data_IF_919024998765
#
_entry.id   IF_919024998765
#
_cell.length_a   1.000
_cell.length_b   1.000
_cell.length_c   1.000
_cell.angle_alpha   90.00
_cell.angle_beta   90.00
_cell.angle_gamma   90.00
#
_symmetry.space_group_name_H-M   'P 1'
#
loop_
_entity.id
_entity.type
_entity.pdbx_description
1 polymer ?
#
# COMPACT_ATOMS: atom_id res chain seq x y z
N UNK A 1 -21.18 9.70 -17.78
CA UNK A 1 -20.42 10.96 -17.42
C UNK A 1 -18.65 10.85 -17.58
N UNK A 2 -18.50 10.32 -18.37
CA UNK A 2 -17.23 9.83 -18.76
C UNK A 2 -16.14 10.43 -19.80
N UNK A 3 -16.57 11.71 -20.24
CA UNK A 3 -16.25 12.01 -21.71
C UNK A 3 -15.52 12.99 -22.43
N UNK A 4 -14.39 13.23 -21.52
CA UNK A 4 -13.08 13.66 -21.72
C UNK A 4 -12.60 13.40 -20.51
N UNK A 5 -11.47 13.39 -20.52
CA UNK A 5 -10.38 13.30 -19.67
C UNK A 5 -9.41 14.46 -19.32
N UNK A 6 -10.04 15.55 -19.37
CA UNK A 6 -9.67 16.96 -19.26
C UNK A 6 -9.71 16.97 -17.76
N UNK A 7 -9.61 16.42 -16.76
CA UNK A 7 -9.53 16.33 -15.63
C UNK A 7 -8.11 15.59 -14.96
N UNK A 8 -7.61 15.09 -15.73
CA UNK A 8 -6.20 14.50 -15.81
C UNK A 8 -5.54 15.66 -15.79
N UNK A 9 -5.25 16.29 -16.72
CA UNK A 9 -4.18 17.49 -16.54
C UNK A 9 -4.34 18.17 -15.05
N UNK A 10 -5.24 18.58 -14.69
CA UNK A 10 -5.66 18.80 -13.52
C UNK A 10 -5.10 18.02 -12.08
N UNK A 11 -4.94 17.05 -12.30
CA UNK A 11 -5.03 16.18 -10.98
C UNK A 11 -3.72 15.74 -11.06
N UNK A 12 -2.57 15.67 -12.28
CA UNK A 12 -1.56 15.65 -12.57
C UNK A 12 -0.43 17.01 -12.18
N UNK A 13 -0.72 17.76 -12.05
CA UNK A 13 -0.31 19.01 -11.58
C UNK A 13 -0.40 19.08 -10.22
N UNK A 14 -1.45 19.04 -9.63
CA UNK A 14 -2.03 18.78 -8.24
C UNK A 14 -0.96 17.95 -7.70
N UNK A 15 -0.68 16.60 -7.93
CA UNK A 15 0.45 15.63 -7.44
C UNK A 15 1.86 16.11 -7.65
N UNK A 16 2.70 17.35 -8.47
CA UNK A 16 3.87 17.87 -8.01
C UNK A 16 3.61 19.29 -7.55
N UNK A 17 2.29 19.65 -7.37
CA UNK A 17 2.28 21.02 -6.62
C UNK A 17 2.74 20.94 -5.15
N UNK A 18 3.65 21.95 -4.37
CA UNK A 18 4.62 21.82 -3.06
C UNK A 18 3.40 22.18 -2.16
N UNK A 19 2.14 22.66 -2.45
CA UNK A 19 1.29 23.44 -1.21
C UNK A 19 0.26 22.76 -1.39
N UNK A 20 -0.05 21.40 -2.12
CA UNK A 20 -1.32 20.49 -1.95
C UNK A 20 -0.48 19.60 -1.03
N UNK A 21 -1.26 19.82 0.47
CA UNK A 21 -1.15 18.31 1.10
C UNK A 21 -0.75 16.96 1.21
N UNK A 22 0.11 16.29 1.31
CA UNK A 22 0.02 14.67 0.97
C UNK A 22 -1.19 13.79 1.34
N UNK A 23 -2.17 14.51 2.43
CA UNK A 23 -3.50 13.25 2.03
C UNK A 23 -4.21 14.10 0.78
N UNK A 24 -4.37 15.09 0.26
CA UNK A 24 -5.14 15.31 -0.95
C UNK A 24 -4.61 14.55 -2.05
N UNK A 25 -3.24 14.95 -2.18
CA UNK A 25 -2.62 14.46 -3.16
C UNK A 25 -2.98 12.49 -3.42
N UNK A 26 -2.78 12.05 -1.75
CA UNK A 26 -3.35 10.76 -2.01
C UNK A 26 -4.78 10.62 -2.20
N UNK A 27 -5.78 11.46 -2.59
CA UNK A 27 -7.07 11.15 -2.81
C UNK A 27 -6.94 11.40 -4.36
N UNK A 28 -6.21 13.19 -4.91
CA UNK A 28 -6.18 12.90 -6.21
C UNK A 28 -5.37 11.99 -7.02
N UNK A 29 -4.41 10.87 -6.51
CA UNK A 29 -3.69 9.93 -7.04
C UNK A 29 -4.92 8.82 -7.06
N UNK A 30 -5.38 8.17 -5.90
CA UNK A 30 -6.11 7.57 -6.07
C UNK A 30 -7.78 7.79 -7.05
N UNK A 31 -8.14 8.51 -7.34
CA UNK A 31 -9.02 9.03 -8.60
C UNK A 31 -8.39 8.62 -9.64
N UNK A 32 -7.06 9.20 -9.75
CA UNK A 32 -6.63 9.33 -11.26
C UNK A 32 -6.27 7.63 -11.37
N UNK A 33 -5.99 6.61 -10.41
CA UNK A 33 -5.71 5.48 -10.42
C UNK A 33 -7.37 4.88 -11.02
N UNK A 34 -8.46 4.88 -10.27
CA UNK A 34 -9.29 4.44 -10.79
C UNK A 34 -9.96 4.50 -11.87
N UNK A 35 -9.71 5.86 -12.33
CA UNK A 35 -10.62 5.93 -13.75
C UNK A 35 -9.81 6.36 -14.81
N UNK A 36 -8.69 6.92 -14.57
CA UNK A 36 -7.44 6.86 -15.61
C UNK A 36 -7.34 5.79 -16.91
N UNK A 37 -7.68 5.73 -17.85
CA UNK A 37 -6.97 4.36 -18.75
C UNK A 37 -5.66 4.65 -19.08
N UNK A 38 -4.53 5.73 -19.09
CA UNK A 38 -3.67 6.01 -19.23
C UNK A 38 -2.97 6.21 -17.59
N UNK A 39 -2.24 5.12 -16.88
CA UNK A 39 -1.61 5.40 -16.02
C UNK A 39 -0.17 5.97 -15.90
N UNK A 40 -0.11 6.49 -16.47
CA UNK A 40 1.77 7.59 -15.83
C UNK A 40 1.48 8.63 -15.40
N UNK A 41 2.23 9.15 -14.17
CA UNK A 41 2.13 10.25 -13.42
C UNK A 41 3.25 10.55 -13.05
N UNK A 42 3.52 12.29 -12.56
CA UNK A 42 4.60 12.08 -11.38
C UNK A 42 4.05 12.69 -9.82
N UNK A 43 4.73 12.27 -9.45
CA UNK A 43 4.27 12.38 -8.08
C UNK A 43 5.14 13.28 -7.03
N UNK A 44 5.21 14.28 -6.65
CA UNK A 44 6.20 15.12 -5.53
C UNK A 44 6.00 14.44 -4.06
N UNK A 45 7.21 13.56 -3.82
CA UNK A 45 7.36 13.44 -1.80
C UNK A 45 8.54 14.53 -1.31
N UNK A 46 7.78 15.12 -0.58
CA UNK A 46 8.78 16.11 0.07
C UNK A 46 9.39 17.16 -1.39
N UNK A 47 10.79 16.99 -1.10
CA UNK A 47 11.36 17.60 -2.49
C UNK A 47 11.94 16.34 -3.43
N UNK A 48 11.21 15.49 -3.51
CA UNK A 48 11.93 14.32 -4.31
C UNK A 48 10.85 14.22 -5.57
N UNK A 49 10.68 14.35 -6.82
CA UNK A 49 9.98 13.91 -7.86
C UNK A 49 10.02 12.34 -8.13
N UNK A 50 9.20 11.55 -8.04
CA UNK A 50 9.56 10.07 -8.47
C UNK A 50 8.04 9.99 -9.32
N UNK A 51 8.36 9.05 -10.27
CA UNK A 51 7.94 9.02 -11.73
C UNK A 51 7.04 7.34 -11.67
N UNK A 52 6.09 6.65 -12.43
CA UNK A 52 5.30 5.88 -11.95
C UNK A 52 4.55 5.60 -13.58
N UNK A 53 4.49 4.19 -13.72
CA UNK A 53 3.63 4.04 -15.07
C UNK A 53 3.25 2.15 -14.16
N UNK A 54 2.29 2.63 -13.36
CA UNK A 54 1.10 0.92 -13.13
C UNK A 54 1.03 0.51 -13.91
N UNK A 55 1.04 -0.97 -13.61
CA UNK A 55 0.50 -2.19 -15.01
C UNK A 55 -0.19 -3.59 -13.25
N UNK A 56 -1.64 -2.57 -13.44
CA UNK A 56 -2.26 -3.87 -12.22
C UNK A 56 -1.85 -4.99 -12.85
N UNK A 57 -1.93 -6.56 -12.31
CA UNK A 57 -2.19 -7.59 -12.75
C UNK A 57 -3.83 -7.99 -13.31
N UNK A 58 -3.69 -8.96 -14.65
CA UNK A 58 -4.96 -9.03 -15.07
C UNK A 58 -5.55 -10.44 -14.52
N UNK A 59 -5.94 -10.20 -12.77
CA UNK A 59 -6.40 -11.33 -12.50
C UNK A 59 -8.17 -11.73 -12.11
N UNK A 60 -8.28 -10.36 -11.68
CA UNK A 60 -9.39 -10.05 -11.07
C UNK A 60 -10.13 -9.17 -11.62
N UNK A 61 -11.40 -9.56 -12.31
CA UNK A 61 -12.38 -8.55 -12.47
C UNK A 61 -12.99 -7.95 -11.72
N UNK A 62 -13.21 -8.20 -10.21
CA UNK A 62 -13.72 -7.61 -8.73
C UNK A 62 -13.46 -5.79 -8.43
N UNK A 63 -14.28 -5.72 -8.76
CA UNK A 63 -14.13 -4.01 -8.50
C UNK A 63 -13.85 -3.75 -7.25
N UNK A 64 -14.00 -4.60 -6.25
CA UNK A 64 -13.22 -4.00 -4.84
C UNK A 64 -12.43 -4.50 -4.69
N UNK A 65 -11.85 -5.46 -5.17
CA UNK A 65 -10.43 -6.22 -5.39
C UNK A 65 -9.56 -5.06 -5.59
N UNK A 66 -10.01 -4.74 -7.15
CA UNK A 66 -9.23 -3.73 -8.00
C UNK A 66 -9.28 -2.34 -7.21
N UNK A 67 -9.63 -1.86 -6.64
CA UNK A 67 -10.19 -0.60 -5.85
C UNK A 67 -9.23 -1.03 -4.22
N UNK A 68 -8.99 -2.02 -3.86
CA UNK A 68 -8.64 -1.99 -2.77
C UNK A 68 -6.67 -2.13 -3.57
N UNK A 69 -6.24 -2.71 -4.49
CA UNK A 69 -5.00 -2.53 -5.18
C UNK A 69 -4.69 -1.14 -5.32
N UNK A 70 -5.61 -0.36 -6.40
CA UNK A 70 -5.16 0.95 -6.02
C UNK A 70 -4.88 1.79 -5.18
N UNK A 71 -5.65 1.76 -3.58
CA UNK A 71 -5.81 2.46 -2.70
C UNK A 71 -4.30 1.68 -1.77
N UNK A 72 -4.04 0.76 -2.04
CA UNK A 72 -2.66 0.27 -1.34
C UNK A 72 -1.68 0.85 -2.64
N UNK A 73 -1.89 0.78 -3.53
CA UNK A 73 -0.58 1.62 -4.53
C UNK A 73 -0.62 3.00 -4.17
N UNK A 74 -1.55 3.32 -4.01
CA UNK A 74 -1.68 5.15 -4.03
C UNK A 74 -0.67 5.28 -2.25
N UNK A 75 -1.38 4.27 -1.50
CA UNK A 75 -0.45 4.52 -0.11
C UNK A 75 1.28 4.51 -0.32
N UNK A 76 1.57 3.11 -0.89
CA UNK A 76 2.58 2.84 -0.91
C UNK A 76 3.63 4.12 -1.76
N UNK A 77 2.89 4.41 -2.93
CA UNK A 77 3.89 5.57 -3.63
C UNK A 77 3.90 6.91 -2.82
N UNK A 78 3.77 7.26 -1.67
CA UNK A 78 4.37 8.03 -1.01
C UNK A 78 5.11 7.66 0.02
N UNK A 79 5.85 6.59 -0.40
CA UNK A 79 6.97 6.09 0.52
C UNK A 79 7.70 5.86 0.01
N UNK A 80 7.54 5.24 -1.12
CA UNK A 80 9.03 4.13 -1.75
C UNK A 80 8.60 3.84 -3.24
N UNK A 81 9.71 4.19 -4.14
CA UNK A 81 9.43 3.62 -5.41
C UNK A 81 9.35 2.06 -5.94
N UNK A 82 9.71 0.98 -5.37
CA UNK A 82 10.35 -0.04 -5.62
C UNK A 82 9.25 -0.77 -4.92
N UNK A 83 7.95 -0.68 -4.79
CA UNK A 83 7.12 -1.96 -4.03
C UNK A 83 5.76 -2.55 -5.16
N UNK A 84 6.03 -2.20 -6.38
CA UNK A 84 4.54 -2.80 -7.61
C UNK A 84 5.24 -3.75 -7.19
N UNK A 85 6.54 -5.21 -7.74
CA UNK A 85 6.39 -6.54 -7.76
C UNK A 85 5.96 -6.86 -6.79
N UNK A 86 6.33 -6.21 -5.65
CA UNK A 86 6.11 -6.99 -4.08
C UNK A 86 4.15 -6.68 -3.74
N UNK A 87 3.60 -6.06 -4.04
CA UNK A 87 2.51 -5.32 -3.95
C UNK A 87 1.52 -6.68 -5.21
N UNK A 88 2.33 -6.64 -6.44
CA UNK A 88 1.44 -7.17 -7.39
C UNK A 88 1.64 -9.03 -6.96
N UNK A 89 2.35 -9.26 -6.14
CA UNK A 89 2.35 -10.90 -5.70
C UNK A 89 1.81 -10.83 -4.85
N UNK A 90 0.58 -10.31 -3.58
CA UNK A 90 -0.06 -10.27 -2.97
C UNK A 90 -1.50 -10.22 -3.58
N UNK A 91 -1.44 -9.35 -4.40
CA UNK A 91 -2.60 -8.69 -4.73
C UNK A 91 -3.15 -10.19 -6.05
N UNK A 92 -2.26 -10.76 -6.51
CA UNK A 92 -2.42 -12.21 -7.13
C UNK A 92 -2.80 -13.21 -6.14
N UNK A 93 -2.35 -13.63 -5.13
CA UNK A 93 -2.81 -14.63 -4.08
C UNK A 93 -3.99 -14.51 -3.85
N UNK A 94 -4.59 -12.82 -3.56
CA UNK A 94 -5.46 -12.16 -3.22
C UNK A 94 -6.88 -12.64 -3.98
N UNK A 95 -6.54 -12.44 -5.35
CA UNK A 95 -7.53 -12.93 -6.49
C UNK A 95 -7.77 -14.08 -6.59
N UNK A 96 -6.60 -14.83 -6.72
CA UNK A 96 -6.73 -16.75 -6.53
C UNK A 96 -7.74 -16.81 -5.31
N UNK A 97 -7.85 -16.76 -4.55
CA UNK A 97 -8.64 -16.71 -3.32
C UNK A 97 -10.26 -16.05 -3.33
N UNK A 98 -10.39 -15.42 -4.46
CA UNK A 98 -11.78 -15.12 -4.94
C UNK A 98 -12.56 -15.52 -6.25
N UNK A 99 -11.47 -16.72 -7.00
CA UNK A 99 -12.28 -17.52 -7.64
C UNK A 99 -12.68 -18.69 -6.87
N UNK A 100 -13.13 -18.75 -5.89
CA UNK A 100 -13.47 -20.25 -5.23
C UNK A 100 -15.35 -20.05 -5.12
N UNK A 101 -15.92 -20.70 -6.20
CA UNK A 101 -17.38 -20.49 -5.74
C UNK A 101 -18.33 -20.00 -4.68
N UNK A 102 -18.13 -20.22 -3.53
CA UNK A 102 -18.82 -19.71 -2.87
C UNK A 102 -18.37 -18.21 -1.97
N UNK A 103 -17.25 -17.63 -2.76
CA UNK A 103 -16.37 -16.25 -2.59
C UNK A 103 -17.87 -14.77 -3.13
N UNK A 104 -18.03 -14.45 -1.79
CA UNK A 104 -18.71 -13.05 -1.33
C UNK A 104 -17.97 -12.31 -1.97
N UNK A 105 -17.86 -11.10 -3.18
CA UNK A 105 -17.36 -10.48 -3.40
C UNK A 105 -18.08 -9.13 -3.00
N UNK A 106 -19.18 -8.61 -2.70
CA UNK A 106 -20.28 -7.49 -2.29
C UNK A 106 -19.83 -7.36 -0.82
N UNK A 107 -18.84 -8.57 0.48
CA UNK A 107 -18.91 -8.02 1.40
C UNK A 107 -17.25 -7.60 1.53
N UNK A 108 -16.76 -7.27 0.53
CA UNK A 108 -15.49 -6.87 0.22
C UNK A 108 -15.41 -5.46 0.73
N UNK A 109 -15.14 -5.07 1.59
CA UNK A 109 -13.97 -3.44 2.15
C UNK A 109 -12.72 -3.44 1.50
N UNK A 110 -12.60 -2.82 0.89
CA UNK A 110 -11.48 -2.15 -0.33
C UNK A 110 -10.23 -1.26 0.94
N UNK A 111 -11.05 -0.78 1.68
CA UNK A 111 -10.03 -0.48 2.66
C UNK A 111 -9.49 -1.23 3.49
N UNK A 112 -9.72 -2.42 4.27
CA UNK A 112 -9.39 -3.68 4.90
C UNK A 112 -8.39 -4.66 3.78
N UNK A 113 -8.66 -4.18 2.61
CA UNK A 113 -7.86 -5.48 1.91
C UNK A 113 -6.59 -4.65 1.42
N UNK A 114 -6.55 -3.45 1.20
CA UNK A 114 -6.04 -2.21 1.07
C UNK A 114 -4.47 -2.11 2.29
N UNK A 115 -5.17 -2.28 3.08
CA UNK A 115 -4.44 -2.46 4.47
C UNK A 115 -3.65 -3.85 4.22
N UNK A 116 -4.25 -4.87 4.25
CA UNK A 116 -3.19 -6.67 4.21
C UNK A 116 -2.56 -6.30 3.39
N UNK A 117 -3.16 -6.09 1.72
CA UNK A 117 -2.07 -5.92 0.84
C UNK A 117 -0.72 -5.20 0.81
N UNK A 118 -1.14 -3.84 2.15
CA UNK A 118 0.00 -2.95 2.33
C UNK A 118 1.46 -3.65 2.80
N UNK A 119 0.71 -4.41 4.17
CA UNK A 119 1.30 -4.72 4.90
C UNK A 119 1.99 -6.04 4.81
N UNK A 120 1.53 -6.88 3.97
CA UNK A 120 1.61 -8.04 3.31
C UNK A 120 3.41 -8.07 2.68
N UNK A 121 2.72 -7.07 1.43
CA UNK A 121 3.81 -6.75 0.22
C UNK A 121 5.00 -6.52 0.94
N UNK A 122 5.53 -6.29 2.30
CA UNK A 122 6.60 -5.81 2.86
C UNK A 122 7.45 -4.66 1.90
N UNK A 123 6.52 -3.72 1.31
CA UNK A 123 7.14 -1.94 0.67
C UNK A 123 8.15 -1.96 1.10
N UNK A 124 8.02 -1.49 2.32
CA UNK A 124 8.47 -0.40 3.35
C UNK A 124 8.28 -0.85 4.74
N UNK A 125 9.56 -0.26 5.21
CA UNK A 125 9.51 -0.63 7.25
C UNK A 125 8.30 0.00 7.70
N UNK A 126 7.68 0.89 7.51
CA UNK A 126 6.98 1.47 8.06
C UNK A 126 5.34 1.01 7.98
N UNK A 127 5.40 -0.30 7.03
CA UNK A 127 4.01 -0.94 7.01
C UNK A 127 4.65 -2.03 7.92
N UNK A 128 5.31 -2.38 8.34
CA UNK A 128 5.90 -3.92 8.95
C UNK A 128 4.98 -3.79 10.32
N UNK A 129 4.41 -3.19 11.03
CA UNK A 129 3.97 -2.87 12.12
C UNK A 129 2.33 -3.01 11.77
N UNK A 130 1.22 -3.66 12.25
CA UNK A 130 0.01 -4.13 12.24
C UNK A 130 -0.73 -2.62 12.28
N UNK A 131 -0.67 -2.77 13.12
CA UNK A 131 -1.42 -1.18 14.27
C UNK A 131 -1.67 0.09 13.21
N UNK A 132 0.04 0.51 12.89
CA UNK A 132 0.42 1.27 12.28
C UNK A 132 -0.36 1.14 10.50
N UNK A 133 0.02 0.22 10.36
CA UNK A 133 -1.25 -0.11 8.91
C UNK A 133 -3.02 -0.12 8.83
N UNK A 134 -3.54 -0.58 9.96
CA UNK A 134 -4.66 -0.28 10.72
C UNK A 134 -4.81 0.92 10.72
N UNK A 135 -4.45 1.98 11.21
CA UNK A 135 -4.56 3.34 11.31
C UNK A 135 -4.40 4.23 10.14
N UNK A 136 -2.82 3.85 9.35
CA UNK A 136 -2.94 4.46 7.27
C UNK A 136 -4.44 4.50 7.21
N UNK A 137 -5.42 3.29 7.15
CA UNK A 137 -5.98 3.40 6.43
C UNK A 137 -7.86 3.28 7.04
N UNK A 138 -7.45 3.78 8.43
CA UNK A 138 -8.67 4.12 9.07
C UNK A 138 -9.30 2.68 9.28
N UNK A 139 -9.27 1.60 9.62
CA UNK A 139 -9.60 0.27 9.76
C UNK A 139 -9.57 -0.24 11.67
N UNK A 140 -10.33 -1.38 11.71
CA UNK A 140 -10.00 -2.13 13.25
C UNK A 140 -9.18 -3.13 12.59
N UNK A 141 -8.10 -3.53 14.02
CA UNK A 141 -7.40 -4.81 13.93
C UNK A 141 -8.28 -6.30 13.59
N UNK A 142 -9.35 -6.12 14.22
CA UNK A 142 -10.22 -7.48 14.17
C UNK A 142 -10.44 -7.59 12.14
N UNK A 143 -11.04 -6.42 11.73
CA UNK A 143 -11.54 -6.00 10.30
C UNK A 143 -10.21 -6.92 9.68
N UNK A 144 -9.13 -6.32 9.81
CA UNK A 144 -7.69 -7.24 9.18
C UNK A 144 -7.33 -8.59 9.29
N UNK A 145 -7.59 -9.22 10.87
CA UNK A 145 -7.20 -10.53 11.04
C UNK A 145 -8.61 -11.40 10.78
N UNK A 146 -10.00 -10.87 10.04
CA UNK A 146 -10.48 -11.31 9.73
C UNK A 146 -10.52 -11.56 7.98
N UNK A 147 -10.05 -10.77 7.78
CA UNK A 147 -9.40 -10.77 6.19
C UNK A 147 -8.27 -11.48 5.66
N UNK A 148 -7.50 -11.79 6.79
CA UNK A 148 -6.21 -12.94 6.58
C UNK A 148 -6.92 -14.42 7.16
N UNK A 149 -7.48 -14.60 7.62
CA UNK A 149 -8.48 -16.00 7.72
C UNK A 149 -9.06 -16.43 5.90
N UNK A 150 -10.19 -14.94 5.92
CA UNK A 150 -10.84 -15.53 4.66
C UNK A 150 -10.18 -15.51 3.45
N UNK A 151 -9.33 -15.06 3.39
CA UNK A 151 -8.08 -15.24 2.01
C UNK A 151 -7.24 -16.42 1.75
N UNK A 152 -7.31 -16.70 3.39
CA UNK A 152 -6.32 -17.56 3.65
C UNK A 152 -4.72 -17.22 4.06
N UNK A 153 -4.58 -15.74 3.77
CA UNK A 153 -3.04 -15.27 4.11
C UNK A 153 -2.29 -15.44 5.09
N UNK A 154 -2.30 -16.20 6.39
CA UNK A 154 -1.86 -16.95 7.51
C UNK A 154 -0.50 -17.11 7.44
N UNK A 155 -0.12 -17.47 6.31
CA UNK A 155 1.65 -17.99 5.92
C UNK A 155 2.07 -16.53 5.68
N UNK A 156 1.31 -15.34 4.87
CA UNK A 156 1.87 -13.97 4.49
C UNK A 156 1.98 -13.17 6.05
N UNK A 157 0.72 -13.24 6.70
CA UNK A 157 0.82 -12.69 7.93
C UNK A 157 2.15 -13.37 8.76
N UNK A 158 2.51 -14.77 9.22
CA UNK A 158 3.64 -15.25 9.89
C UNK A 158 4.73 -14.77 9.31
N UNK A 159 4.91 -14.42 7.67
CA UNK A 159 6.33 -14.18 7.12
C UNK A 159 6.33 -12.35 7.33
N UNK A 160 5.53 -11.42 7.48
CA UNK A 160 5.45 -9.88 8.06
C UNK A 160 5.70 -10.11 9.38
N UNK A 161 5.14 -10.75 10.36
CA UNK A 161 5.51 -10.66 11.63
C UNK A 161 7.29 -11.10 11.66
N UNK A 162 7.46 -12.26 11.42
CA UNK A 162 9.43 -12.36 11.58
C UNK A 162 10.43 -11.25 10.86
N UNK A 163 9.20 -10.85 9.75
CA UNK A 163 9.51 -9.26 9.18
C UNK A 163 10.13 -8.30 10.26
N UNK A 164 8.70 -7.64 10.57
CA UNK A 164 9.10 -7.11 12.13
C UNK A 164 9.75 -7.23 12.82
N UNK A 165 9.55 -8.51 13.33
CA UNK A 165 10.48 -8.89 14.62
C UNK A 165 12.11 -8.67 13.77
N UNK A 166 12.67 -8.98 13.27
CA UNK A 166 13.88 -9.03 12.31
C UNK A 166 14.44 -6.94 12.18
N UNK A 167 13.09 -6.52 11.71
CA UNK A 167 13.51 -5.36 11.98
C UNK A 167 13.55 -4.15 13.33
N UNK A 168 12.79 -4.70 14.44
CA UNK A 168 12.83 -4.20 15.82
C UNK A 168 14.21 -5.09 16.23
N UNK A 169 14.76 -5.71 15.96
CA UNK A 169 15.97 -6.55 16.32
C UNK A 169 17.07 -5.52 15.91
N UNK A 170 17.24 -5.33 14.77
CA UNK A 170 17.97 -4.87 13.99
C UNK A 170 18.45 -3.00 14.72
N UNK A 171 16.67 -2.54 14.90
CA UNK A 171 17.18 -1.26 15.35
C UNK A 171 17.78 -1.26 17.15
N UNK A 172 17.44 -2.01 18.01
CA UNK A 172 17.80 -2.24 18.87
C UNK A 172 19.61 -2.50 18.75
N UNK A 173 20.07 -3.33 17.98
CA UNK A 173 21.53 -3.92 17.93
C UNK A 173 22.10 -2.60 17.59
N UNK A 174 21.74 -1.62 16.65
CA UNK A 174 22.36 -0.10 16.33
C UNK A 174 21.72 0.65 17.27
N UNK A 175 21.16 0.59 17.83
CA UNK A 175 20.75 1.73 19.29
C UNK A 175 22.12 1.32 20.52
N UNK A 176 22.40 0.30 20.82
CA UNK A 176 23.13 -0.30 21.78
C UNK A 176 24.55 0.10 21.37
N UNK A 177 24.86 0.00 20.13
CA UNK A 177 25.86 -0.08 19.46
C UNK A 177 26.37 1.47 19.64
N UNK A 178 25.60 2.41 19.21
CA UNK A 178 25.90 3.80 19.23
C UNK A 178 25.57 4.31 20.67
N UNK A 179 25.25 3.60 21.71
CA UNK A 179 25.38 3.85 23.16
C UNK A 179 27.08 4.13 23.77
N UNK A 180 27.52 2.82 23.19
CA UNK A 180 28.76 1.84 23.35
C UNK A 180 29.78 2.86 22.93
N UNK A 181 29.74 3.42 21.90
CA UNK A 181 30.59 4.44 21.18
C UNK A 181 30.72 5.52 21.52
N UNK A 182 29.80 6.16 22.18
CA UNK A 182 29.64 7.40 23.07
C UNK A 182 29.92 7.05 24.55
N UNK A 183 30.00 6.33 25.20
CA UNK A 183 30.79 6.32 26.52
C UNK A 183 32.24 5.76 26.38
N UNK A 184 32.42 5.34 25.34
CA UNK A 184 33.80 4.97 25.05
C UNK A 184 34.93 6.14 24.78
N UNK A 185 33.84 7.18 24.20
CA UNK A 185 34.91 8.44 23.68
C UNK A 185 34.63 9.58 24.63
N UNK A 186 34.04 9.42 25.99
CA UNK A 186 34.46 10.21 27.35
C UNK A 186 35.80 9.56 28.35
#
# INVERSE_FOLDING_TARGET
>A
MCQDELWQPFILDRLIDPDVPPAVKKDYLLSYLKYSKIKKFSLLVGDVMLFFSPRMPKCSDDINIQDAYWNAYATCAFVTQSFQSKLNKIYKKIAEATVKPDFKSDEVKSAVLAAVMTRLSGAHSIFYDKESCCGIFDIEKRDYDEYIKRFGLEKEEAAAEKRLAAYNKKKTDEHVKRTEEKENKQ
#
